data_IF_711653304118
#
_entry.id   IF_711653304118
#
_cell.length_a   1.000
_cell.length_b   1.000
_cell.length_c   1.000
_cell.angle_alpha   90.00
_cell.angle_beta   90.00
_cell.angle_gamma   90.00
#
_symmetry.space_group_name_H-M   'P 1'
#
loop_
_entity.id
_entity.type
_entity.pdbx_description
1 polymer ?
#
# COMPACT_ATOMS: atom_id res chain seq x y z
N UNK A 1 8.52 6.11 18.59
CA UNK A 1 8.19 7.37 17.14
C UNK A 1 7.76 6.78 16.23
N UNK A 2 6.76 7.32 15.70
CA UNK A 2 6.14 6.28 14.52
C UNK A 2 6.10 7.41 12.92
N UNK A 3 6.56 6.57 11.93
CA UNK A 3 6.66 7.45 10.33
C UNK A 3 5.16 6.76 9.96
N UNK A 4 4.58 7.88 9.09
CA UNK A 4 4.03 8.05 8.39
C UNK A 4 4.02 8.57 7.06
N UNK A 5 3.71 7.77 6.20
CA UNK A 5 3.72 8.33 4.50
C UNK A 5 2.50 7.78 3.44
N UNK A 6 1.95 9.17 2.85
CA UNK A 6 0.84 8.75 2.43
C UNK A 6 0.79 8.81 0.80
N UNK A 7 0.26 8.45 -0.43
CA UNK A 7 0.35 8.26 -1.64
C UNK A 7 -0.91 8.12 -2.38
N UNK A 8 -1.43 8.70 -3.29
CA UNK A 8 -2.52 8.79 -4.65
C UNK A 8 -1.85 7.85 -5.66
N UNK A 9 -2.87 7.24 -6.28
CA UNK A 9 -2.58 6.36 -7.58
C UNK A 9 -4.20 6.39 -8.07
N UNK A 10 -3.97 5.97 -9.21
CA UNK A 10 -4.97 5.88 -10.17
C UNK A 10 -5.15 3.92 -9.89
N UNK A 11 -6.45 3.55 -9.74
CA UNK A 11 -7.36 2.67 -10.41
C UNK A 11 -6.58 1.57 -11.37
N UNK A 12 -5.42 1.83 -11.24
CA UNK A 12 -4.54 0.67 -12.42
C UNK A 12 -3.43 -0.44 -11.67
N UNK A 13 -3.47 -1.43 -12.46
CA UNK A 13 -2.16 -2.31 -11.82
C UNK A 13 -0.91 -1.74 -12.58
N UNK A 14 -1.38 -0.97 -13.35
CA UNK A 14 0.27 -0.43 -13.61
C UNK A 14 0.98 0.82 -12.37
N UNK A 15 0.16 1.01 -11.87
CA UNK A 15 0.33 1.82 -10.28
C UNK A 15 1.00 0.81 -9.23
N UNK A 16 0.72 -0.39 -9.59
CA UNK A 16 1.33 -1.43 -8.12
C UNK A 16 2.75 -1.17 -7.91
N UNK A 17 3.74 -0.91 -8.92
CA UNK A 17 5.46 -0.62 -8.71
C UNK A 17 5.42 0.60 -8.39
N UNK A 18 4.56 1.65 -8.29
CA UNK A 18 4.56 2.90 -7.43
C UNK A 18 4.32 2.60 -6.24
N UNK A 19 3.17 1.89 -6.00
CA UNK A 19 2.58 1.41 -4.59
C UNK A 19 4.03 1.12 -4.09
N UNK A 20 4.59 -0.36 -4.62
CA UNK A 20 5.60 -1.02 -3.91
C UNK A 20 6.98 0.15 -3.41
N UNK A 21 7.60 0.71 -4.87
CA UNK A 21 8.18 1.25 -4.53
C UNK A 21 8.15 2.70 -3.40
N UNK A 22 6.74 3.27 -3.12
CA UNK A 22 6.50 3.90 -1.90
C UNK A 22 6.62 3.63 -0.48
N UNK A 23 6.16 2.53 -0.36
CA UNK A 23 6.12 1.67 0.64
C UNK A 23 7.64 1.58 0.90
N UNK A 24 8.40 1.44 0.34
CA UNK A 24 9.93 1.36 0.61
C UNK A 24 10.68 3.03 1.50
N UNK A 25 9.51 3.96 1.19
CA UNK A 25 9.86 4.70 2.05
C UNK A 25 9.88 4.61 3.43
N UNK A 26 9.38 3.88 3.69
CA UNK A 26 9.36 3.63 5.63
C UNK A 26 10.53 3.08 6.06
N UNK A 27 11.32 3.97 6.93
CA UNK A 27 12.44 3.18 7.68
C UNK A 27 12.25 1.56 8.54
N UNK A 28 12.57 0.74 7.95
CA UNK A 28 12.12 -0.39 8.35
C UNK A 28 13.51 -1.35 8.99
N UNK A 29 14.27 -0.45 9.02
CA UNK A 29 15.44 -1.49 9.86
C UNK A 29 16.03 -1.97 11.05
N UNK A 30 14.20 -1.41 11.86
CA UNK A 30 14.23 -2.04 13.25
C UNK A 30 13.35 -3.31 12.73
N UNK A 31 13.30 -3.88 11.66
CA UNK A 31 11.86 -5.07 11.59
C UNK A 31 12.84 -6.21 10.89
N UNK A 32 12.67 -7.44 10.94
CA UNK A 32 12.81 -8.48 10.19
C UNK A 32 12.54 -8.51 8.56
N UNK A 33 13.80 -8.84 7.92
CA UNK A 33 13.48 -8.38 6.46
C UNK A 33 12.59 -9.56 5.86
N UNK A 34 12.12 -10.88 6.62
CA UNK A 34 10.84 -11.43 6.05
C UNK A 34 9.78 -10.85 6.36
N UNK A 35 9.70 -10.33 7.75
CA UNK A 35 8.37 -9.81 7.92
C UNK A 35 8.20 -8.79 7.03
N UNK A 36 9.01 -7.50 6.47
CA UNK A 36 9.01 -6.86 5.46
C UNK A 36 9.03 -7.55 4.03
N UNK A 37 9.33 -8.19 3.75
CA UNK A 37 9.02 -8.93 2.42
C UNK A 37 7.42 -9.67 2.62
N UNK A 38 7.15 -10.02 3.80
CA UNK A 38 5.51 -10.34 3.58
C UNK A 38 4.32 -9.19 4.10
N UNK A 39 4.68 -8.13 4.50
CA UNK A 39 3.80 -6.88 4.47
C UNK A 39 3.76 -6.27 2.99
N UNK A 40 4.74 -6.30 2.29
CA UNK A 40 5.01 -5.89 0.55
C UNK A 40 4.64 -6.70 -0.29
N UNK A 41 4.31 -8.23 0.30
CA UNK A 41 3.30 -9.41 -0.72
C UNK A 41 2.23 -9.14 -0.28
N UNK A 42 1.81 -8.63 1.14
CA UNK A 42 0.38 -8.28 1.31
C UNK A 42 -0.13 -7.33 0.96
N UNK A 43 0.57 -5.86 0.92
CA UNK A 43 0.21 -4.93 0.04
C UNK A 43 0.10 -5.18 -1.33
N UNK A 44 0.76 -5.79 -1.76
CA UNK A 44 0.59 -6.15 -3.65
C UNK A 44 -0.76 -6.52 -3.62
N UNK A 45 -1.05 -7.74 -3.10
CA UNK A 45 -2.27 -8.67 -2.82
C UNK A 45 -3.42 -7.63 -2.77
N UNK A 46 -3.28 -6.71 -1.81
CA UNK A 46 -4.68 -6.31 -1.45
C UNK A 46 -4.86 -4.86 -2.80
N UNK A 47 -3.50 -4.28 -3.28
CA UNK A 47 -3.73 -3.75 -3.67
C UNK A 47 -4.51 -4.00 -5.45
N UNK A 48 -4.19 -5.18 -5.31
CA UNK A 48 -4.47 -5.82 -7.02
C UNK A 48 -5.63 -6.41 -6.76
N UNK A 49 -6.52 -6.82 -5.68
CA UNK A 49 -8.10 -7.34 -5.20
C UNK A 49 -8.25 -5.70 -5.39
N UNK A 50 -8.20 -4.40 -4.37
CA UNK A 50 -9.38 -3.28 -5.15
C UNK A 50 -9.55 -3.07 -6.41
N UNK A 51 -8.11 -3.09 -7.45
CA UNK A 51 -8.11 -2.87 -8.89
C UNK A 51 -9.29 -3.90 -9.54
N UNK A 52 -8.79 -5.27 -9.02
CA UNK A 52 -9.44 -6.09 -10.25
C UNK A 52 -11.00 -6.55 -9.49
N UNK A 53 -11.17 -6.22 -7.99
CA UNK A 53 -12.34 -6.85 -7.93
C UNK A 53 -13.20 -5.32 -6.98
N UNK A 54 -12.68 -4.66 -6.06
CA UNK A 54 -13.42 -3.65 -5.67
C UNK A 54 -14.25 -2.61 -6.53
N UNK A 55 -13.00 -2.17 -7.55
CA UNK A 55 -12.48 -1.31 -8.52
C UNK A 55 -13.01 -1.71 -9.96
N UNK A 56 -13.69 -3.18 -9.99
CA UNK A 56 -13.44 -3.22 -11.37
C UNK A 56 -14.08 -2.49 -12.75
N UNK A 57 -15.22 -1.99 -12.07
CA UNK A 57 -16.51 -1.06 -12.88
C UNK A 57 -15.94 0.61 -12.72
N UNK A 58 -14.78 0.69 -12.65
CA UNK A 58 -14.83 2.18 -11.79
C UNK A 58 -13.73 2.26 -13.10
N UNK A 59 -14.05 4.16 -13.63
CA UNK A 59 -12.94 4.27 -14.48
C UNK A 59 -11.26 4.61 -14.04
N UNK A 60 -10.25 3.77 -14.79
CA UNK A 60 -8.84 3.97 -14.23
C UNK A 60 -8.47 5.22 -13.22
N UNK A 61 -8.80 6.40 -13.78
CA UNK A 61 -8.38 7.71 -13.42
C UNK A 61 -9.15 7.61 -12.11
N UNK A 62 -10.03 6.86 -11.48
CA UNK A 62 -10.73 6.57 -10.21
C UNK A 62 -9.59 6.70 -8.57
N UNK A 63 -9.60 7.67 -8.12
CA UNK A 63 -7.84 7.59 -7.15
C UNK A 63 -8.03 6.62 -5.66
N UNK A 64 -7.13 5.97 -5.75
CA UNK A 64 -6.58 5.01 -4.19
C UNK A 64 -5.94 6.12 -3.44
N UNK A 65 -6.45 6.35 -2.11
CA UNK A 65 -5.63 6.84 -1.41
C UNK A 65 -4.81 5.94 -0.18
N UNK A 66 -3.38 5.86 -0.17
CA UNK A 66 -2.79 5.04 0.77
C UNK A 66 -2.22 5.64 1.55
N UNK A 67 -2.57 5.28 3.48
CA UNK A 67 -1.38 5.76 4.18
C UNK A 67 -1.09 4.74 4.69
N UNK A 68 0.75 5.02 5.18
CA UNK A 68 1.12 3.77 6.20
C UNK A 68 1.74 4.45 7.39
N UNK A 69 1.49 3.69 8.37
CA UNK A 69 2.34 4.03 9.38
C UNK A 69 3.50 2.99 9.97
N UNK A 70 4.46 3.40 10.51
CA UNK A 70 5.31 2.60 10.90
C UNK A 70 5.49 2.92 12.42
N UNK A 71 5.15 1.92 13.17
CA UNK A 71 5.40 2.28 14.89
C UNK A 71 7.00 1.39 15.14
N UNK A 72 7.03 1.46 16.17
CA UNK A 72 8.09 0.20 17.19
C UNK A 72 7.52 -0.69 17.26
N UNK A 73 5.67 -1.29 17.13
CA UNK A 73 5.03 -2.40 17.44
C UNK A 73 4.21 -2.91 16.42
N UNK A 74 4.07 -1.96 15.55
CA UNK A 74 3.41 -2.09 14.39
C UNK A 74 2.88 -1.25 13.43
N UNK A 75 3.08 -2.22 11.94
CA UNK A 75 2.86 -1.52 10.74
C UNK A 75 1.19 -1.37 10.55
N UNK A 76 0.74 -0.06 10.22
CA UNK A 76 -0.59 0.08 9.94
C UNK A 76 -0.66 0.51 8.26
N UNK A 77 -1.55 0.01 7.42
CA UNK A 77 -2.24 0.56 5.67
C UNK A 77 -3.27 0.32 5.57
N UNK A 78 -3.72 2.01 5.48
CA UNK A 78 -5.05 2.35 5.19
C UNK A 78 -5.29 3.09 4.42
N UNK A 79 -6.40 2.57 3.23
CA UNK A 79 -6.71 3.24 2.15
C UNK A 79 -8.25 3.69 2.08
N UNK A 80 -9.44 4.57 1.25
CA UNK A 80 -10.20 4.49 1.00
C UNK A 80 -11.24 3.34 0.54
N UNK A 81 -12.42 3.92 0.85
CA UNK A 81 -13.67 2.78 0.62
C UNK A 81 -12.93 2.53 -0.83
N UNK A 82 -13.63 0.88 -0.27
CA UNK A 82 -12.72 -0.42 -1.95
C UNK A 82 -11.31 -0.45 -1.45
N UNK A 83 -10.38 -0.21 -0.69
CA UNK A 83 -9.27 -0.53 0.02
C UNK A 83 -9.87 -1.46 1.52
#
# INVERSE_FOLDING_TARGET
>A
MSQTISLEVSTNLNELAKVLAWFEQLNHDAMPMEVWLRCKTALAEVFTNAVRHAHKNMPTETPIYLESTLSENSLEIKGNKGF
#
